data_IF_227052750823
#
_entry.id   IF_227052750823
#
_cell.length_a   1.000
_cell.length_b   1.000
_cell.length_c   1.000
_cell.angle_alpha   90.00
_cell.angle_beta   90.00
_cell.angle_gamma   90.00
#
_symmetry.space_group_name_H-M   'P 1'
#
loop_
_entity.id
_entity.type
_entity.pdbx_description
1 polymer ?
#
# COMPACT_ATOMS: atom_id res chain seq x y z
N UNK A 1 0.30 -12.16 -37.75
CA UNK A 1 0.69 -11.14 -36.62
C UNK A 1 -0.66 -10.45 -35.67
N UNK A 2 -1.26 -11.03 -34.43
CA UNK A 2 -2.23 -10.58 -33.60
C UNK A 2 -1.69 -11.13 -32.44
N UNK A 3 -0.77 -11.41 -31.91
CA UNK A 3 -0.01 -12.09 -30.66
C UNK A 3 0.54 -10.84 -30.09
N UNK A 4 1.40 -9.98 -30.92
CA UNK A 4 1.81 -8.35 -30.07
C UNK A 4 1.33 -7.76 -29.77
N UNK A 5 -0.58 -8.00 -30.05
CA UNK A 5 -1.39 -7.06 -29.16
C UNK A 5 -1.89 -7.87 -27.97
N UNK A 6 -1.11 -8.94 -27.65
CA UNK A 6 -1.60 -9.44 -25.94
C UNK A 6 -0.94 -7.86 -25.05
N UNK A 7 -1.34 -6.95 -25.01
CA UNK A 7 -1.24 -5.64 -24.77
C UNK A 7 -1.75 -5.29 -22.95
N UNK A 8 -1.81 -4.12 -22.67
CA UNK A 8 -1.90 -4.27 -21.66
C UNK A 8 -3.77 -3.99 -21.21
N UNK A 9 -4.39 -4.00 -22.76
CA UNK A 9 -5.81 -4.10 -22.60
C UNK A 9 -5.85 -5.58 -22.67
N UNK A 10 -5.82 -7.14 -22.79
CA UNK A 10 -6.19 -8.31 -22.68
C UNK A 10 -5.51 -8.25 -21.21
N UNK A 11 -4.74 -7.69 -20.46
CA UNK A 11 -4.38 -8.23 -19.09
C UNK A 11 -5.31 -7.36 -18.39
N UNK A 12 -6.30 -6.16 -18.93
CA UNK A 12 -6.83 -5.26 -17.83
C UNK A 12 -8.11 -6.02 -18.10
N UNK A 13 -8.55 -6.65 -19.19
CA UNK A 13 -9.91 -7.88 -19.07
C UNK A 13 -9.75 -8.86 -18.43
N UNK A 14 -8.58 -9.64 -18.36
CA UNK A 14 -8.57 -10.53 -17.89
C UNK A 14 -8.58 -10.35 -15.96
N UNK A 15 -7.57 -9.27 -15.91
CA UNK A 15 -7.81 -8.85 -14.08
C UNK A 15 -8.79 -8.23 -14.14
N UNK A 16 -9.23 -7.57 -15.10
CA UNK A 16 -10.73 -6.83 -14.35
C UNK A 16 -12.26 -8.16 -14.19
N UNK A 17 -11.64 -9.27 -15.05
CA UNK A 17 -12.70 -10.57 -14.55
C UNK A 17 -12.24 -10.94 -13.28
N UNK A 18 -11.10 -11.04 -13.31
CA UNK A 18 -10.52 -11.96 -12.34
C UNK A 18 -10.94 -10.82 -10.86
N UNK A 19 -10.63 -9.67 -10.98
CA UNK A 19 -11.27 -8.31 -9.81
C UNK A 19 -13.00 -8.40 -9.65
N UNK A 20 -13.68 -9.03 -10.45
CA UNK A 20 -14.95 -9.21 -10.45
C UNK A 20 -15.46 -10.78 -9.76
N UNK A 21 -14.64 -11.80 -10.14
CA UNK A 21 -14.70 -12.70 -9.04
C UNK A 21 -14.61 -13.19 -7.50
N UNK A 22 -13.10 -12.03 -7.28
CA UNK A 22 -11.96 -11.98 -6.59
C UNK A 22 -12.87 -10.81 -5.74
N UNK A 23 -13.39 -9.66 -5.97
CA UNK A 23 -13.68 -8.97 -5.49
C UNK A 23 -12.60 -7.46 -5.08
N UNK A 24 -12.82 -6.25 -6.24
CA UNK A 24 -12.17 -5.04 -5.96
C UNK A 24 -11.45 -4.62 -5.12
N UNK A 25 -11.97 -5.10 -3.11
CA UNK A 25 -11.53 -4.46 -2.24
C UNK A 25 -10.37 -5.71 -1.67
N UNK A 26 -10.26 -7.09 -2.35
CA UNK A 26 -9.57 -8.19 -2.10
C UNK A 26 -8.11 -7.96 -2.54
N UNK A 27 -8.02 -8.15 -3.67
CA UNK A 27 -6.74 -7.63 -4.22
C UNK A 27 -5.47 -6.87 -3.92
N UNK A 28 -5.99 -5.42 -3.34
CA UNK A 28 -5.42 -4.57 -2.61
C UNK A 28 -4.99 -4.94 -1.11
N UNK A 29 -5.88 -5.92 -0.72
CA UNK A 29 -5.55 -6.24 0.43
C UNK A 29 -4.78 -7.25 0.51
N UNK A 30 -4.70 -8.52 -0.30
CA UNK A 30 -3.36 -9.49 -0.33
C UNK A 30 -2.09 -8.86 -1.12
N UNK A 31 -2.24 -7.79 -1.71
CA UNK A 31 -0.96 -6.96 -1.69
C UNK A 31 -0.29 -6.75 -0.88
N UNK A 32 -1.17 -5.56 -0.14
CA UNK A 32 -0.66 -5.57 1.13
C UNK A 32 0.21 -6.20 1.94
N UNK A 33 -0.77 -7.42 2.10
CA UNK A 33 0.13 -8.60 3.13
C UNK A 33 1.11 -9.01 2.31
N UNK A 34 1.30 -9.55 0.98
CA UNK A 34 2.77 -9.56 0.01
C UNK A 34 3.44 -9.02 0.04
N UNK A 35 3.34 -7.57 0.16
CA UNK A 35 4.29 -6.66 0.35
C UNK A 35 5.18 -6.27 1.38
N UNK A 36 4.77 -6.58 2.51
CA UNK A 36 4.84 -6.54 3.75
C UNK A 36 5.63 -8.00 4.02
N UNK A 37 5.31 -8.77 3.60
CA UNK A 37 6.40 -10.29 3.58
C UNK A 37 7.77 -10.11 2.70
N UNK A 38 7.32 -9.66 1.71
CA UNK A 38 8.70 -9.42 0.91
C UNK A 38 9.61 -8.30 1.51
N UNK A 39 9.05 -7.53 2.04
CA UNK A 39 9.71 -6.50 2.44
C UNK A 39 10.20 -7.07 4.08
N UNK A 40 9.74 -7.63 4.85
CA UNK A 40 10.46 -8.27 6.42
C UNK A 40 11.38 -9.41 5.91
N UNK A 41 10.75 -9.94 4.89
CA UNK A 41 12.18 -11.43 3.97
C UNK A 41 13.08 -10.92 3.80
N UNK A 42 13.08 -9.55 3.08
CA UNK A 42 14.13 -8.83 2.20
C UNK A 42 14.90 -7.85 3.53
N UNK A 43 14.82 -7.52 4.30
CA UNK A 43 15.07 -6.78 5.48
C UNK A 43 15.99 -8.05 6.60
N UNK A 44 14.96 -9.44 6.29
CA UNK A 44 15.99 -10.40 7.44
C UNK A 44 16.89 -10.86 6.76
N UNK A 45 17.29 -11.30 5.40
CA UNK A 45 18.03 -11.45 4.44
C UNK A 45 18.61 -10.56 4.42
N UNK A 46 19.09 -9.09 4.76
CA UNK A 46 20.35 -7.82 4.77
C UNK A 46 20.61 -8.09 5.51
N UNK A 47 20.43 -8.37 6.98
CA UNK A 47 20.65 -8.35 8.26
C UNK A 47 21.86 -9.65 8.44
N UNK A 48 21.08 -10.71 7.94
CA UNK A 48 21.86 -11.83 7.74
C UNK A 48 23.19 -11.77 6.89
N UNK A 49 23.18 -10.41 6.00
CA UNK A 49 24.31 -10.97 4.69
C UNK A 49 25.65 -9.86 4.88
N UNK A 50 25.74 -9.21 6.22
CA UNK A 50 26.83 -8.55 6.84
C UNK A 50 26.19 -6.66 7.22
N UNK A 51 26.67 -6.57 7.80
CA UNK A 51 26.80 -4.95 8.41
C UNK A 51 27.24 -4.41 7.37
N UNK A 52 26.46 -3.07 7.76
CA UNK A 52 26.88 -1.59 7.10
C UNK A 52 26.21 -1.50 5.50
N UNK A 53 24.42 -1.41 5.65
CA UNK A 53 24.50 -0.39 4.88
C UNK A 53 22.79 0.25 5.12
N UNK A 54 22.49 1.21 4.88
CA UNK A 54 21.10 1.60 5.74
C UNK A 54 20.11 2.28 4.51
N UNK A 55 19.44 1.36 4.08
CA UNK A 55 18.25 1.36 2.86
C UNK A 55 17.45 2.08 2.94
N UNK A 56 16.98 3.16 2.29
CA UNK A 56 15.76 3.48 1.83
C UNK A 56 14.54 2.68 1.34
N UNK A 57 13.81 3.29 1.70
CA UNK A 57 12.32 2.27 1.32
C UNK A 57 11.40 2.47 2.22
N UNK A 58 11.01 3.83 2.49
CA UNK A 58 9.88 4.66 3.12
C UNK A 58 9.44 5.27 2.25
N UNK A 59 8.33 4.58 1.26
CA UNK A 59 7.18 4.93 0.07
C UNK A 59 5.72 4.18 0.75
N UNK A 60 4.86 4.80 1.44
CA UNK A 60 3.67 4.03 1.53
C UNK A 60 3.17 3.47 2.84
N UNK A 61 3.63 3.57 3.63
CA UNK A 61 2.31 3.79 5.06
C UNK A 61 1.56 5.31 4.75
N UNK A 62 0.47 5.72 5.42
CA UNK A 62 -0.65 6.57 5.15
C UNK A 62 -1.67 6.28 4.12
N UNK A 63 -2.25 5.38 3.99
CA UNK A 63 -3.45 6.06 3.67
C UNK A 63 -4.73 5.06 4.34
N UNK A 64 -5.22 6.10 5.46
CA UNK A 64 -6.61 5.72 6.32
C UNK A 64 -5.69 6.03 8.05
N UNK A 65 -5.91 6.88 8.53
CA UNK A 65 -6.01 7.46 10.13
C UNK A 65 -5.87 9.05 10.18
N UNK A 66 -6.49 9.38 10.65
CA UNK A 66 -7.09 11.26 10.80
C UNK A 66 -7.56 12.13 9.93
N UNK A 67 -8.93 11.78 10.12
CA UNK A 67 -9.95 12.61 9.97
C UNK A 67 -10.81 12.32 10.76
N UNK A 68 -11.89 13.42 11.88
CA UNK A 68 -12.40 13.22 12.60
C UNK A 68 -12.32 13.11 13.91
N UNK A 69 -11.00 14.21 14.33
CA UNK A 69 -11.94 14.66 16.20
C UNK A 69 -11.34 16.18 15.88
N UNK A 70 -12.02 16.64 15.51
CA UNK A 70 -11.47 18.20 15.33
C UNK A 70 -12.12 19.06 17.05
N UNK A 71 -11.19 19.43 17.77
CA UNK A 71 -11.35 20.19 18.53
C UNK A 71 -12.50 21.53 18.80
N UNK A 72 -13.66 21.51 19.21
CA UNK A 72 -14.44 22.67 19.51
C UNK A 72 -14.83 22.39 20.54
N UNK A 73 -13.61 22.99 21.21
CA UNK A 73 -14.04 23.40 23.07
C UNK A 73 -12.97 24.52 23.25
N UNK A 74 -13.14 25.89 22.94
CA UNK A 74 -12.59 27.08 24.42
C UNK A 74 -11.92 27.70 24.46
N UNK A 75 -12.37 29.09 23.77
CA UNK A 75 -11.37 29.79 24.51
C UNK A 75 -12.47 31.32 24.22
N UNK A 76 -12.53 31.95 25.26
CA UNK A 76 -13.83 33.08 24.88
C UNK A 76 -14.09 33.49 26.19
N UNK A 77 -13.41 33.36 27.23
CA UNK A 77 -13.79 33.69 28.70
C UNK A 77 -12.85 34.33 29.57
N UNK A 78 -12.85 35.16 29.91
CA UNK A 78 -11.82 36.22 30.98
C UNK A 78 -10.35 36.50 30.13
N UNK A 79 -10.13 37.76 30.14
CA UNK A 79 -9.88 38.67 31.42
C UNK A 79 -9.63 40.27 31.26
N UNK A 80 -10.62 40.79 31.63
CA UNK A 80 -9.55 42.38 31.58
C UNK A 80 -8.94 42.87 30.89
#
# INVERSE_FOLDING_TARGET
MITAFIGTTELLLIGGLALLLVGGKKLPEMMRGLGKGVREFKDGMKEGATDDAPSAGDATDGAKERTADGDAEKQSDAKE
#
